data_IF_110573694776
#
_entry.id   IF_110573694776
#
_cell.length_a   1.000
_cell.length_b   1.000
_cell.length_c   1.000
_cell.angle_alpha   90.00
_cell.angle_beta   90.00
_cell.angle_gamma   90.00
#
_symmetry.space_group_name_H-M   'P 1'
#
loop_
_entity.id
_entity.type
_entity.pdbx_description
1 polymer ?
#
# COMPACT_ATOMS: atom_id res chain seq x y z
N UNK A 1 19.82 11.85 52.99
CA UNK A 1 19.60 13.10 51.63
C UNK A 1 20.70 12.02 50.79
N UNK A 2 20.53 11.14 50.41
CA UNK A 2 21.41 10.25 49.66
C UNK A 2 20.61 9.52 48.62
N UNK A 3 18.85 9.22 48.10
CA UNK A 3 18.52 9.42 47.11
C UNK A 3 18.38 9.65 45.86
N UNK A 4 18.45 11.33 46.31
CA UNK A 4 18.39 12.24 44.88
C UNK A 4 19.38 11.57 43.56
N UNK A 5 20.94 11.53 44.17
CA UNK A 5 21.94 11.82 43.66
C UNK A 5 22.09 9.98 42.61
N UNK A 6 21.42 9.27 42.87
CA UNK A 6 21.48 8.27 43.00
C UNK A 6 20.10 7.95 41.69
N UNK A 7 19.27 8.27 42.27
CA UNK A 7 17.93 8.79 40.81
C UNK A 7 18.47 9.66 39.65
N UNK A 8 19.51 10.38 39.67
CA UNK A 8 19.51 11.28 39.05
C UNK A 8 20.77 10.71 38.32
N UNK A 9 21.30 10.26 38.88
CA UNK A 9 22.61 8.94 37.86
C UNK A 9 21.96 7.72 37.45
N UNK A 10 20.71 7.27 37.72
CA UNK A 10 20.00 6.62 36.84
C UNK A 10 19.21 7.03 35.67
N UNK A 11 18.66 8.29 36.37
CA UNK A 11 18.04 8.21 35.29
C UNK A 11 18.77 8.99 33.44
N UNK A 12 20.03 9.38 34.33
CA UNK A 12 21.10 10.10 33.04
C UNK A 12 21.70 8.91 32.44
N UNK A 13 21.83 7.53 32.55
CA UNK A 13 22.06 6.18 32.28
C UNK A 13 20.91 5.29 31.34
N UNK A 14 19.90 5.91 32.12
CA UNK A 14 18.78 5.46 31.03
C UNK A 14 18.31 6.02 30.21
N UNK A 15 18.95 7.23 29.96
CA UNK A 15 18.77 7.94 28.73
C UNK A 15 19.84 7.57 27.63
N UNK A 16 21.37 7.06 28.09
CA UNK A 16 21.84 6.70 27.09
C UNK A 16 22.33 4.62 26.71
N UNK A 17 20.99 4.29 26.99
CA UNK A 17 21.15 2.82 26.72
C UNK A 17 21.35 2.14 25.52
N UNK A 18 20.60 3.89 24.92
CA UNK A 18 20.82 3.41 22.93
C UNK A 18 21.69 4.34 22.39
N UNK A 19 22.88 3.62 21.67
CA UNK A 19 23.35 4.97 20.65
C UNK A 19 22.97 4.98 19.47
N UNK A 20 22.15 6.16 19.62
CA UNK A 20 21.49 6.46 18.55
C UNK A 20 22.66 6.66 17.13
N UNK A 21 23.55 7.23 17.45
CA UNK A 21 24.79 7.12 15.76
C UNK A 21 25.16 6.01 15.18
N UNK A 22 24.36 4.65 16.04
CA UNK A 22 24.55 3.82 15.21
C UNK A 22 23.53 2.98 14.17
N UNK A 23 22.70 3.46 14.82
CA UNK A 23 21.42 3.30 13.77
C UNK A 23 21.01 4.45 12.64
N UNK A 24 20.85 3.80 11.12
CA UNK A 24 20.67 5.33 10.05
C UNK A 24 19.69 5.62 10.57
N UNK A 25 19.59 7.06 9.76
CA UNK A 25 18.63 8.16 9.62
C UNK A 25 18.49 7.81 8.07
N UNK A 26 16.95 8.29 7.84
CA UNK A 26 16.53 8.69 6.59
C UNK A 26 17.57 8.90 5.45
N UNK A 27 18.52 10.23 6.21
CA UNK A 27 19.46 10.53 4.89
C UNK A 27 20.54 9.59 4.74
N UNK A 28 20.67 8.73 5.85
CA UNK A 28 21.57 7.80 5.59
C UNK A 28 21.53 6.61 5.10
N UNK A 29 20.43 6.36 4.77
CA UNK A 29 19.48 5.61 3.99
C UNK A 29 19.21 5.86 2.19
N UNK A 30 19.69 5.30 1.52
CA UNK A 30 19.52 5.64 0.10
C UNK A 30 18.04 5.25 -0.47
N UNK A 31 17.63 4.38 -0.09
CA UNK A 31 16.31 4.97 -0.38
C UNK A 31 15.02 5.63 0.54
N UNK A 32 15.37 5.55 1.52
CA UNK A 32 14.05 6.55 2.23
C UNK A 32 14.58 8.04 1.74
N UNK A 33 16.01 8.23 1.66
CA UNK A 33 16.00 9.89 1.35
C UNK A 33 15.63 9.86 -0.06
N UNK A 34 15.99 9.16 -1.00
CA UNK A 34 15.10 9.32 -2.57
C UNK A 34 13.12 9.50 -2.22
N UNK A 35 13.03 8.40 -1.68
CA UNK A 35 11.57 8.22 -1.61
C UNK A 35 11.05 9.51 -0.65
N UNK A 36 11.54 9.71 0.24
CA UNK A 36 10.84 11.14 0.81
C UNK A 36 11.43 12.54 0.29
N UNK A 37 12.38 12.28 -0.79
CA UNK A 37 12.62 13.48 -1.45
C UNK A 37 11.20 13.83 -3.41
N UNK A 38 10.43 12.39 -3.08
CA UNK A 38 9.22 12.99 -3.89
C UNK A 38 8.39 14.08 -3.16
N UNK A 39 8.38 14.97 -4.15
CA UNK A 39 7.35 15.84 -3.20
C UNK A 39 6.06 16.48 -4.50
N UNK A 40 5.81 15.57 -6.01
CA UNK A 40 4.98 15.54 -6.90
C UNK A 40 4.67 14.22 -7.45
N UNK A 41 3.24 14.01 -7.76
CA UNK A 41 2.87 12.62 -8.37
C UNK A 41 3.81 12.10 -9.18
N UNK A 42 3.75 10.76 -8.91
CA UNK A 42 5.29 10.14 -9.69
C UNK A 42 4.47 9.50 -11.19
N UNK A 43 3.04 10.46 -11.65
CA UNK A 43 2.78 9.85 -12.49
C UNK A 43 2.02 8.87 -13.48
N UNK A 44 1.71 7.98 -12.46
CA UNK A 44 1.29 6.40 -13.23
C UNK A 44 -0.26 6.47 -13.27
N UNK A 45 -0.74 6.09 -14.25
CA UNK A 45 -1.75 6.31 -15.05
C UNK A 45 -2.46 4.29 -15.32
N UNK A 46 -3.81 4.33 -14.98
CA UNK A 46 -4.11 2.79 -15.90
C UNK A 46 -3.89 2.98 -16.93
N UNK A 47 -3.84 1.22 -17.63
CA UNK A 47 -3.85 1.33 -19.57
C UNK A 47 -5.33 0.79 -19.31
N UNK A 48 -6.26 2.08 -20.02
CA UNK A 48 -7.75 1.48 -19.85
C UNK A 48 -7.81 0.04 -20.37
N UNK A 49 -7.22 -0.56 -21.99
CA UNK A 49 -7.31 -1.64 -22.20
C UNK A 49 -7.08 -2.71 -21.40
N UNK A 50 -6.23 -2.60 -20.67
CA UNK A 50 -6.26 -4.08 -19.41
C UNK A 50 -6.53 -3.93 -18.23
N UNK A 51 -7.53 -2.49 -17.76
CA UNK A 51 -8.83 -3.04 -16.89
C UNK A 51 -9.59 -4.24 -16.96
N UNK A 52 -9.20 -4.96 -15.74
CA UNK A 52 -10.62 -6.80 -15.83
C UNK A 52 -10.85 -6.66 -14.49
N UNK A 53 -12.03 -7.38 -14.41
CA UNK A 53 -12.67 -7.93 -13.01
C UNK A 53 -12.63 -9.14 -13.40
N UNK A 54 -12.71 -9.87 -12.23
CA UNK A 54 -13.47 -11.20 -12.35
C UNK A 54 -14.21 -11.35 -11.00
N UNK A 55 -14.65 -12.70 -10.48
CA UNK A 55 -15.67 -12.59 -9.36
C UNK A 55 -14.74 -11.79 -8.17
N UNK A 56 -14.26 -11.80 -7.56
CA UNK A 56 -13.31 -11.32 -6.52
C UNK A 56 -11.99 -9.82 -6.64
N UNK A 57 -11.65 -9.44 -7.63
CA UNK A 57 -10.91 -8.53 -7.86
C UNK A 57 -10.57 -7.70 -8.89
N UNK A 58 -10.30 -6.84 -9.44
CA UNK A 58 -9.72 -5.86 -10.36
C UNK A 58 -8.72 -5.95 -10.64
N UNK A 59 -8.34 -6.40 -12.06
CA UNK A 59 -6.38 -6.05 -12.49
C UNK A 59 -6.50 -5.76 -13.43
N UNK A 60 -5.21 -5.05 -13.54
CA UNK A 60 -5.20 -3.76 -14.52
C UNK A 60 -3.80 -3.50 -14.45
N UNK A 61 -3.14 -3.10 -15.73
CA UNK A 61 -1.56 -2.90 -15.94
C UNK A 61 -1.89 -1.13 -15.32
N UNK A 62 -0.71 -0.50 -14.66
CA UNK A 62 0.05 0.73 -14.59
C UNK A 62 0.82 0.87 -14.93
N UNK A 63 1.14 1.96 -15.68
CA UNK A 63 2.54 2.80 -16.37
C UNK A 63 2.52 4.33 -15.76
N UNK A 64 3.48 4.52 -15.94
CA UNK A 64 4.21 5.96 -15.70
C UNK A 64 5.20 6.34 -17.11
N UNK A 65 5.96 7.03 -17.04
CA UNK A 65 6.97 7.55 -18.19
C UNK A 65 8.07 6.77 -18.40
N UNK A 66 8.61 5.59 -17.20
CA UNK A 66 9.89 5.01 -17.12
C UNK A 66 9.38 3.29 -17.18
N UNK A 67 8.24 3.03 -16.19
CA UNK A 67 7.83 1.59 -16.18
C UNK A 67 6.57 1.26 -16.05
N UNK A 68 6.06 -0.37 -16.58
CA UNK A 68 4.52 -0.40 -16.22
C UNK A 68 4.84 -1.48 -15.31
N UNK A 69 4.28 -1.62 -14.23
CA UNK A 69 3.69 -2.79 -13.15
C UNK A 69 1.91 -3.48 -13.18
N UNK A 70 2.15 -4.09 -12.77
CA UNK A 70 0.64 -4.72 -12.60
C UNK A 70 0.22 -4.37 -11.58
N UNK A 71 -1.03 -4.06 -11.52
CA UNK A 71 -2.03 -3.59 -10.38
C UNK A 71 -3.13 -4.69 -10.35
N UNK A 72 -3.56 -4.67 -8.66
CA UNK A 72 -4.81 -5.91 -8.19
C UNK A 72 -5.44 -5.10 -7.11
N UNK A 73 -6.48 -5.39 -7.03
CA UNK A 73 -7.17 -4.81 -5.92
C UNK A 73 -8.60 -6.03 -5.42
N UNK A 74 -8.08 -7.00 -4.39
CA UNK A 74 -9.02 -7.79 -4.13
C UNK A 74 -9.57 -7.85 -2.94
N UNK A 75 -11.03 -8.34 -3.25
CA UNK A 75 -12.15 -7.96 -1.98
C UNK A 75 -11.62 -9.54 -1.12
N UNK A 76 -11.67 -9.19 0.20
CA UNK A 76 -11.50 -10.05 1.46
C UNK A 76 -12.68 -10.37 1.87
N UNK A 77 -12.64 -11.25 2.89
CA UNK A 77 -13.99 -12.26 3.39
C UNK A 77 -14.20 -11.15 4.32
N UNK A 78 -13.46 -10.45 5.16
CA UNK A 78 -12.66 -9.98 6.72
C UNK A 78 -13.38 -8.18 6.38
N UNK A 79 -13.85 -8.05 4.80
CA UNK A 79 -14.48 -6.84 5.09
C UNK A 79 -13.31 -5.82 4.56
N UNK A 80 -12.17 -6.25 4.11
CA UNK A 80 -10.64 -5.50 3.56
C UNK A 80 -10.52 -6.18 2.68
N UNK A 81 -9.86 -4.71 1.68
CA UNK A 81 -9.04 -4.92 0.26
C UNK A 81 -8.02 -5.20 0.72
N UNK A 82 -7.13 -6.07 0.10
CA UNK A 82 -6.13 -6.40 -0.49
C UNK A 82 -5.67 -5.46 -1.82
N UNK A 83 -4.69 -4.69 -1.71
CA UNK A 83 -3.88 -3.70 -3.12
C UNK A 83 -2.58 -4.36 -3.10
N UNK A 84 -2.14 -5.01 -4.33
CA UNK A 84 -0.46 -5.63 -4.76
C UNK A 84 -0.21 -4.59 -6.11
N UNK A 85 0.80 -4.29 -6.23
CA UNK A 85 1.46 -3.85 -7.08
C UNK A 85 2.61 -4.40 -7.34
N UNK A 86 2.77 -5.01 -8.58
CA UNK A 86 4.31 -6.23 -8.73
C UNK A 86 4.77 -5.54 -9.98
N UNK A 87 6.24 -5.90 -10.36
CA UNK A 87 6.25 -6.04 -11.56
C UNK A 87 5.95 -6.86 -12.11
N UNK A 88 5.48 -7.00 -13.90
CA UNK A 88 4.66 -7.43 -15.40
C UNK A 88 6.20 -9.03 -14.89
N UNK A 89 5.31 -9.81 -16.01
CA UNK A 89 5.88 -11.33 -16.36
C UNK A 89 6.78 -11.04 -17.15
N UNK A 90 8.02 -11.38 -16.55
CA UNK A 90 8.89 -11.40 -17.38
C UNK A 90 10.35 -10.52 -16.26
N UNK A 91 9.92 -10.10 -15.55
CA UNK A 91 10.77 -9.40 -14.43
C UNK A 91 12.43 -10.16 -14.31
N UNK A 92 13.16 -9.51 -14.12
CA UNK A 92 14.34 -10.15 -13.88
C UNK A 92 14.27 -11.12 -12.39
N UNK A 93 13.81 -10.82 -11.77
CA UNK A 93 13.71 -11.79 -10.11
C UNK A 93 12.40 -11.19 -9.77
N UNK A 94 11.42 -12.03 -8.99
CA UNK A 94 10.14 -11.83 -8.43
C UNK A 94 10.78 -11.35 -6.98
N UNK A 95 9.80 -10.21 -7.15
CA UNK A 95 9.80 -9.23 -5.50
C UNK A 95 9.47 -9.97 -4.65
N UNK A 96 10.06 -9.86 -3.66
CA UNK A 96 9.95 -10.61 -2.45
C UNK A 96 8.09 -10.73 -1.75
N UNK A 97 7.49 -11.68 -1.40
CA UNK A 97 6.39 -11.49 -0.80
C UNK A 97 6.39 -11.59 0.97
N UNK A 98 6.19 -11.55 1.36
CA UNK A 98 6.10 -11.99 3.20
C UNK A 98 5.15 -12.56 3.07
N UNK A 99 4.86 -13.89 3.02
CA UNK A 99 3.98 -14.72 2.93
C UNK A 99 3.90 -15.30 4.60
N UNK A 100 4.95 -15.77 4.71
CA UNK A 100 4.85 -16.63 6.32
C UNK A 100 4.36 -15.18 7.56
N UNK A 101 4.12 -13.81 7.22
CA UNK A 101 3.86 -12.77 7.74
C UNK A 101 2.20 -13.27 8.35
N UNK A 102 1.47 -13.96 7.43
CA UNK A 102 0.44 -13.89 7.36
C UNK A 102 0.25 -15.24 7.95
N UNK A 103 -1.64 -15.38 8.40
CA UNK A 103 -2.03 -16.87 9.48
C UNK A 103 -2.08 -17.93 8.00
N UNK A 104 -2.70 -17.33 7.29
CA UNK A 104 -3.26 -18.01 5.85
C UNK A 104 -2.66 -16.92 4.91
N UNK A 105 -1.58 -17.89 3.70
CA UNK A 105 -1.10 -17.87 2.85
C UNK A 105 -1.66 -16.44 1.78
N UNK A 106 -2.95 -17.03 1.47
CA UNK A 106 -4.00 -16.19 0.63
C UNK A 106 -5.31 -16.22 0.89
N UNK A 107 -5.27 -15.12 1.97
CA UNK A 107 -6.90 -14.72 2.67
C UNK A 107 -8.07 -15.29 1.96
N UNK A 108 -8.95 -15.17 2.56
CA UNK A 108 -10.24 -15.55 1.77
C UNK A 108 -10.94 -14.26 0.95
N UNK A 109 -10.68 -15.03 -0.24
CA UNK A 109 -11.58 -13.29 -0.71
C UNK A 109 -13.25 -13.41 -1.02
N UNK A 110 -13.88 -12.61 -1.39
CA UNK A 110 -15.53 -12.43 -1.37
C UNK A 110 -15.70 -11.77 -2.66
N UNK A 111 -16.83 -11.93 -3.08
CA UNK A 111 -17.38 -11.31 -4.35
C UNK A 111 -17.48 -10.37 -4.49
N UNK A 112 -17.77 -9.62 -5.62
CA UNK A 112 -17.57 -8.41 -6.07
C UNK A 112 -19.46 -8.16 -6.44
N UNK A 113 -20.00 -7.67 -5.28
CA UNK A 113 -21.65 -7.43 -6.12
C UNK A 113 -21.96 -6.38 -6.95
N UNK A 114 -20.86 -5.37 -7.57
CA UNK A 114 -21.15 -4.67 -8.51
C UNK A 114 -19.82 -4.10 -8.93
N UNK A 115 -19.85 -4.17 -10.47
CA UNK A 115 -18.60 -3.34 -10.93
C UNK A 115 -19.26 -2.55 -12.41
N UNK A 116 -18.27 -1.51 -12.26
CA UNK A 116 -18.13 -0.37 -13.41
C UNK A 116 -17.54 0.20 -13.65
N UNK A 117 -16.91 0.16 -15.20
CA UNK A 117 -15.83 1.04 -15.58
C UNK A 117 -16.12 1.81 -16.25
N UNK A 118 -15.53 3.28 -16.25
CA UNK A 118 -15.66 4.44 -17.14
C UNK A 118 -14.36 4.61 -17.93
N UNK A 119 -14.14 5.38 -18.23
CA UNK A 119 -12.92 6.15 -18.94
C UNK A 119 -12.29 6.96 -17.84
N UNK A 120 -12.71 7.41 -16.87
CA UNK A 120 -11.88 7.74 -15.89
C UNK A 120 -11.59 6.75 -14.68
N UNK A 121 -12.49 5.95 -14.38
CA UNK A 121 -12.60 5.52 -13.14
C UNK A 121 -13.31 4.23 -13.44
N UNK A 122 -12.96 3.36 -12.22
CA UNK A 122 -13.21 1.72 -12.01
C UNK A 122 -14.00 1.68 -10.60
N UNK A 123 -15.25 1.56 -10.47
CA UNK A 123 -15.35 1.15 -9.37
C UNK A 123 -16.10 -0.05 -8.77
N UNK A 124 -15.63 -0.58 -7.60
CA UNK A 124 -16.16 -1.91 -6.96
C UNK A 124 -17.35 -1.44 -6.13
N UNK A 125 -18.34 -2.42 -5.59
CA UNK A 125 -18.82 -2.79 -4.81
C UNK A 125 -19.24 -4.08 -4.36
N UNK A 126 -18.75 -4.29 -3.01
CA UNK A 126 -19.30 -5.73 -2.32
C UNK A 126 -20.39 -5.97 -1.67
N UNK A 127 -20.41 -7.35 -1.46
CA UNK A 127 -21.59 -7.79 -1.12
C UNK A 127 -22.21 -6.78 0.68
N UNK A 128 -21.09 -6.72 1.73
CA UNK A 128 -21.51 -6.00 2.55
C UNK A 128 -21.45 -4.43 2.66
N UNK A 129 -21.48 -3.52 1.47
CA UNK A 129 -21.34 -2.69 0.76
C UNK A 129 -20.64 -1.58 1.24
N UNK A 130 -19.25 -2.36 0.90
CA UNK A 130 -18.23 -1.60 1.17
C UNK A 130 -17.52 -1.24 -0.69
N UNK A 131 -17.02 -0.02 -0.91
CA UNK A 131 -17.01 0.39 -2.14
C UNK A 131 -15.30 0.75 -2.13
N UNK A 132 -14.81 0.78 -3.82
CA UNK A 132 -13.67 0.84 -3.83
C UNK A 132 -13.68 1.59 -5.46
N UNK A 133 -12.70 2.83 -5.67
CA UNK A 133 -12.94 3.89 -6.58
C UNK A 133 -11.74 3.94 -7.19
N UNK A 134 -10.87 3.40 -8.42
CA UNK A 134 -9.94 3.66 -8.72
C UNK A 134 -9.72 4.24 -9.81
N UNK A 135 -9.48 5.74 -9.84
CA UNK A 135 -9.16 6.51 -11.23
C UNK A 135 -7.81 6.41 -11.82
N UNK A 136 -7.79 6.79 -13.39
CA UNK A 136 -7.24 5.71 -14.16
C UNK A 136 -6.33 7.11 -14.46
N UNK A 137 -6.17 8.18 -14.28
CA UNK A 137 -5.22 9.35 -14.39
C UNK A 137 -5.53 10.57 -13.98
N UNK A 138 -4.64 11.01 -13.27
CA UNK A 138 -3.49 10.36 -12.17
C UNK A 138 -4.21 9.04 -11.72
N UNK A 139 -3.81 8.07 -11.10
CA UNK A 139 -4.02 6.87 -10.60
C UNK A 139 -4.22 7.29 -9.00
N UNK A 140 -5.53 6.74 -8.62
CA UNK A 140 -5.70 7.16 -7.28
C UNK A 140 -6.89 6.13 -6.55
N UNK A 141 -6.58 5.56 -5.98
CA UNK A 141 -7.33 4.62 -5.38
C UNK A 141 -8.30 4.78 -3.92
N UNK A 142 -9.43 5.21 -3.64
CA UNK A 142 -10.11 5.29 -2.48
C UNK A 142 -10.84 4.17 -1.94
N UNK A 143 -10.53 3.71 -0.91
CA UNK A 143 -11.41 2.80 -0.22
C UNK A 143 -12.49 3.25 0.78
N UNK A 144 -13.70 2.90 1.09
CA UNK A 144 -15.03 3.38 1.43
C UNK A 144 -15.23 2.25 2.10
N UNK A 145 -16.01 2.42 3.44
CA UNK A 145 -17.02 2.16 4.13
C UNK A 145 -18.19 2.51 4.21
N UNK A 146 -18.94 1.71 3.21
CA UNK A 146 -20.50 2.40 3.05
C UNK A 146 -20.11 3.82 1.89
N UNK A 147 -20.50 4.60 2.79
CA UNK A 147 -20.21 5.89 2.28
C UNK A 147 -19.54 6.71 2.48
N UNK A 148 -18.74 6.60 3.97
CA UNK A 148 -17.33 7.23 4.45
C UNK A 148 -16.15 6.61 3.77
N UNK A 149 -15.35 7.82 3.11
CA UNK A 149 -14.08 7.57 2.04
C UNK A 149 -13.48 7.49 4.10
N UNK A 150 -12.49 5.97 3.67
CA UNK A 150 -11.48 5.46 5.18
C UNK A 150 -10.39 5.68 4.87
N UNK A 151 -10.03 5.20 3.61
CA UNK A 151 -8.58 5.45 3.20
C UNK A 151 -8.34 5.42 1.81
N UNK A 152 -6.91 6.13 1.43
CA UNK A 152 -6.92 6.35 -0.05
C UNK A 152 -5.29 6.36 -0.33
N UNK A 153 -4.83 5.68 -1.45
CA UNK A 153 -3.35 5.60 -1.97
C UNK A 153 -3.36 6.63 -3.09
N UNK A 154 -2.43 6.69 -2.94
CA UNK A 154 -1.56 7.35 -4.50
C UNK A 154 -0.29 7.24 -4.35
N UNK A 155 0.30 7.16 -5.74
CA UNK A 155 1.44 5.96 -5.96
C UNK A 155 2.22 7.64 -6.05
#
# INVERSE_FOLDING_TARGET
MRPIPILIFGILAYVAAVDRLKFKNCDQSAFCKRQRAVNSPTGYEVVAESAKFNDTAFSAKIKNKDLTLDLHVVALQDSTFRLVIDEPEGAIRKRYRPLDALTERDPKQQKLKKVKTDSTASKILTEDGHRVVITHSPLRIDFYSKEVLVSMYVP
#
